data_IF_609554525571
#
_entry.id   IF_609554525571
#
_cell.length_a   1.000
_cell.length_b   1.000
_cell.length_c   1.000
_cell.angle_alpha   90.00
_cell.angle_beta   90.00
_cell.angle_gamma   90.00
#
_symmetry.space_group_name_H-M   'P 1'
#
loop_
_entity.id
_entity.type
_entity.pdbx_description
1 polymer ?
#
# COMPACT_ATOMS: atom_id res chain seq x y z
N UNK A 1 -0.35 -23.75 6.29
CA UNK A 1 -0.67 -23.08 7.40
C UNK A 1 -0.91 -21.53 6.64
N UNK A 2 -2.35 -20.61 6.69
CA UNK A 2 -2.41 -19.67 6.29
C UNK A 2 -1.45 -18.33 6.97
N UNK A 3 -0.42 -17.55 6.11
CA UNK A 3 -0.33 -16.22 6.56
C UNK A 3 -0.52 -15.52 7.80
N UNK A 4 0.30 -15.33 8.67
CA UNK A 4 0.11 -14.35 9.50
C UNK A 4 0.80 -13.11 9.44
N UNK A 5 0.69 -11.98 9.66
CA UNK A 5 0.58 -10.65 9.53
C UNK A 5 0.75 -9.95 10.71
N UNK A 6 1.89 -9.02 11.03
CA UNK A 6 1.63 -7.79 12.18
C UNK A 6 2.15 -6.76 11.56
N UNK A 7 1.22 -6.04 11.66
CA UNK A 7 1.20 -4.47 11.53
C UNK A 7 2.03 -3.82 12.71
N UNK A 8 2.38 -2.38 12.41
CA UNK A 8 3.04 -2.31 13.38
C UNK A 8 3.41 0.06 12.74
N UNK A 9 2.97 0.41 14.18
CA UNK A 9 3.87 2.18 13.18
C UNK A 9 5.42 2.33 13.18
N UNK A 10 5.67 3.02 12.07
CA UNK A 10 7.21 3.67 12.30
C UNK A 10 7.34 5.35 12.21
N UNK A 11 8.05 5.50 12.69
CA UNK A 11 8.66 7.40 11.76
C UNK A 11 6.49 7.80 12.82
N UNK A 12 6.38 8.58 11.86
CA UNK A 12 5.40 9.11 12.15
C UNK A 12 4.04 8.75 11.65
N UNK A 13 4.05 8.35 10.77
CA UNK A 13 2.89 7.30 9.92
C UNK A 13 2.78 6.64 9.32
N UNK A 14 4.26 5.90 9.24
CA UNK A 14 4.56 4.91 8.29
C UNK A 14 4.13 3.92 9.08
N UNK A 15 3.58 2.56 8.11
CA UNK A 15 3.16 1.33 8.57
C UNK A 15 4.58 0.56 8.29
N UNK A 16 4.67 -0.51 9.30
CA UNK A 16 5.95 -1.43 8.72
C UNK A 16 4.40 -2.65 9.02
N UNK A 17 4.81 -3.78 8.08
CA UNK A 17 4.29 -5.05 8.04
C UNK A 17 5.38 -6.52 8.34
N UNK A 18 5.42 -7.16 9.24
CA UNK A 18 5.66 -8.71 9.24
C UNK A 18 4.38 -9.47 8.61
N UNK A 19 5.15 -10.15 7.77
CA UNK A 19 4.45 -11.32 6.66
C UNK A 19 5.30 -12.65 7.14
N UNK A 20 4.50 -13.54 7.92
CA UNK A 20 4.96 -14.96 8.22
C UNK A 20 4.51 -16.01 7.87
N UNK A 21 5.17 -17.02 7.31
CA UNK A 21 4.89 -18.09 7.02
C UNK A 21 5.51 -19.08 7.84
N UNK A 22 4.34 -19.70 8.89
CA UNK A 22 4.01 -20.50 10.13
C UNK A 22 4.56 -21.75 9.56
N UNK A 23 4.49 -22.36 8.23
CA UNK A 23 4.92 -23.82 8.47
C UNK A 23 6.91 -23.54 8.02
N UNK A 24 7.34 -22.71 7.59
CA UNK A 24 8.84 -22.25 7.46
C UNK A 24 9.41 -21.51 8.63
N UNK A 25 8.59 -21.06 9.45
CA UNK A 25 9.29 -20.14 10.52
C UNK A 25 9.96 -18.55 9.28
N UNK A 26 9.76 -18.53 8.14
CA UNK A 26 10.32 -17.44 7.96
C UNK A 26 9.67 -16.23 8.03
N UNK A 27 9.84 -15.17 7.89
CA UNK A 27 9.31 -14.03 8.57
C UNK A 27 10.22 -12.89 6.84
N UNK A 28 9.46 -11.94 6.14
CA UNK A 28 9.53 -10.71 5.47
C UNK A 28 9.28 -9.43 6.06
N UNK A 29 9.69 -8.71 6.56
CA UNK A 29 9.32 -7.27 6.69
C UNK A 29 8.93 -6.64 5.15
N UNK A 30 7.92 -6.02 5.20
CA UNK A 30 7.53 -5.51 4.18
C UNK A 30 7.98 -3.80 4.50
N UNK A 31 8.83 -3.46 3.06
CA UNK A 31 9.38 -2.16 3.38
C UNK A 31 10.01 -2.29 4.56
N UNK A 32 11.08 -1.49 5.06
CA UNK A 32 11.49 -1.08 6.03
C UNK A 32 12.05 0.55 6.51
N UNK A 33 11.05 1.08 6.90
CA UNK A 33 11.44 2.68 7.23
C UNK A 33 12.28 2.77 8.21
N UNK A 34 12.62 2.08 9.29
CA UNK A 34 13.31 1.75 10.74
C UNK A 34 13.86 0.65 10.91
N UNK A 35 14.46 0.52 11.57
CA UNK A 35 15.07 -0.78 11.75
C UNK A 35 14.72 -1.48 13.30
N UNK A 36 14.47 -0.06 14.17
CA UNK A 36 14.13 -0.18 15.33
C UNK A 36 12.53 -1.13 15.61
N UNK A 37 11.65 -0.15 15.13
CA UNK A 37 10.19 -0.89 15.20
C UNK A 37 10.01 -2.05 14.35
N UNK A 38 10.90 -2.63 13.79
CA UNK A 38 11.08 -4.28 12.61
C UNK A 38 11.40 -4.64 14.04
N UNK A 39 12.13 -4.61 14.56
CA UNK A 39 13.00 -5.48 15.67
C UNK A 39 12.25 -5.63 16.84
N UNK A 40 11.40 -4.47 17.16
CA UNK A 40 10.66 -4.50 18.37
C UNK A 40 9.24 -5.52 17.62
N UNK A 41 8.83 -5.28 16.70
CA UNK A 41 7.32 -6.01 16.32
C UNK A 41 8.21 -7.54 16.61
N UNK A 42 9.90 -7.74 15.58
CA UNK A 42 9.87 -9.22 15.77
C UNK A 42 9.96 -10.29 16.61
N UNK A 43 10.69 -9.02 18.39
CA UNK A 43 10.87 -9.36 19.50
C UNK A 43 9.58 -9.99 20.24
N UNK A 44 8.53 -9.33 19.71
CA UNK A 44 7.18 -9.51 20.35
C UNK A 44 6.54 -10.70 20.12
N UNK A 45 7.11 -10.85 18.57
CA UNK A 45 6.18 -12.15 17.43
C UNK A 45 6.99 -13.22 18.02
N UNK A 46 8.07 -13.57 18.10
CA UNK A 46 9.03 -13.96 18.54
C UNK A 46 9.48 -15.35 16.50
N UNK A 47 9.19 -14.01 15.56
CA UNK A 47 9.82 -14.60 14.13
C UNK A 47 11.12 -14.63 14.44
N UNK A 48 11.83 -14.93 12.76
CA UNK A 48 13.03 -14.47 12.76
C UNK A 48 12.55 -13.63 11.09
N UNK A 49 13.40 -12.89 10.76
CA UNK A 49 13.66 -11.90 10.09
C UNK A 49 14.56 -12.26 8.41
N UNK A 50 13.72 -13.04 7.67
CA UNK A 50 14.66 -13.57 6.50
C UNK A 50 14.80 -12.59 4.98
N UNK A 51 13.35 -12.32 5.51
CA UNK A 51 13.64 -11.21 3.68
C UNK A 51 12.98 -9.98 4.33
N UNK A 52 13.49 -9.14 3.44
CA UNK A 52 12.65 -7.87 3.13
C UNK A 52 12.42 -7.51 1.50
N UNK A 53 11.19 -7.47 1.77
CA UNK A 53 10.58 -7.06 0.31
C UNK A 53 10.12 -5.40 0.30
N UNK A 54 10.68 -4.52 -0.74
CA UNK A 54 10.71 -3.38 -0.93
C UNK A 54 9.47 -3.10 -2.03
N UNK A 55 8.68 -2.24 -1.72
CA UNK A 55 7.53 -1.75 -2.44
C UNK A 55 8.36 -0.85 -3.46
N UNK A 56 8.84 0.48 -3.00
CA UNK A 56 9.55 1.73 -4.00
C UNK A 56 10.84 1.96 -2.53
N UNK A 57 11.33 3.00 -3.46
CA UNK A 57 12.82 3.51 -3.11
C UNK A 57 12.87 4.62 -2.07
N UNK A 58 11.88 5.24 -1.91
CA UNK A 58 11.30 6.20 -0.43
C UNK A 58 12.24 5.66 0.55
N UNK A 59 13.24 6.93 1.24
CA UNK A 59 14.07 6.44 2.69
C UNK A 59 12.73 6.49 3.63
N UNK A 60 12.10 6.74 3.67
CA UNK A 60 11.11 5.89 4.67
C UNK A 60 10.37 4.59 4.29
N UNK A 61 10.35 4.25 3.31
CA UNK A 61 10.23 2.58 3.13
C UNK A 61 11.83 1.70 2.85
N UNK A 62 13.03 2.24 3.20
CA UNK A 62 14.21 1.54 2.80
C UNK A 62 14.80 2.14 3.84
N UNK A 63 15.15 3.55 4.69
CA UNK A 63 16.23 3.49 5.36
C UNK A 63 16.83 2.64 6.86
N UNK A 64 15.85 2.04 7.23
CA UNK A 64 16.09 1.09 8.21
C UNK A 64 16.77 -0.26 6.99
N UNK A 65 16.93 -0.88 6.25
CA UNK A 65 17.10 -2.15 5.45
C UNK A 65 18.47 -2.50 5.50
N UNK A 66 19.99 -1.13 5.62
CA UNK A 66 20.84 -1.37 5.52
C UNK A 66 21.22 -2.42 7.22
N UNK A 67 21.17 -1.72 8.48
CA UNK A 67 20.78 -2.25 9.94
C UNK A 67 19.95 -3.40 10.07
N UNK A 68 19.09 -3.57 9.31
CA UNK A 68 18.58 -4.75 9.34
C UNK A 68 19.24 -5.77 9.10
N UNK A 69 19.79 -5.83 7.56
CA UNK A 69 21.04 -7.22 6.88
C UNK A 69 21.74 -7.24 7.60
N UNK A 70 22.35 -5.89 8.41
CA UNK A 70 23.62 -7.02 9.05
C UNK A 70 23.53 -7.33 10.08
N UNK A 71 21.85 -7.18 10.90
CA UNK A 71 21.78 -8.38 11.71
C UNK A 71 21.20 -9.56 11.59
N UNK A 72 20.65 -9.39 10.60
CA UNK A 72 19.38 -11.00 10.31
C UNK A 72 20.17 -11.56 9.55
N UNK A 73 21.18 -11.16 8.30
CA UNK A 73 21.68 -11.64 7.43
C UNK A 73 20.42 -11.85 6.10
N UNK A 74 18.83 -11.13 6.22
CA UNK A 74 17.91 -11.08 5.44
C UNK A 74 18.27 -10.96 4.16
N UNK A 75 17.57 -11.60 3.14
CA UNK A 75 17.66 -11.63 1.48
C UNK A 75 16.78 -10.05 1.48
N UNK A 76 16.57 -9.03 0.47
CA UNK A 76 16.66 -8.09 0.08
C UNK A 76 15.76 -8.14 -1.41
N UNK A 77 14.68 -8.12 -1.84
CA UNK A 77 14.07 -7.90 -3.01
C UNK A 77 13.32 -6.69 -3.13
N UNK A 78 13.99 -6.06 -4.66
CA UNK A 78 13.42 -4.71 -4.97
C UNK A 78 13.13 -4.87 -6.33
N UNK A 79 12.02 -3.91 -6.35
CA UNK A 79 11.67 -3.52 -7.89
C UNK A 79 12.83 -3.83 -9.19
N UNK A 80 12.99 -4.11 -9.87
CA UNK A 80 14.21 -3.63 -11.30
C UNK A 80 14.13 -2.05 -11.57
N UNK A 81 13.29 -1.60 -11.92
CA UNK A 81 13.29 -0.27 -12.25
C UNK A 81 13.78 0.61 -11.03
N UNK A 82 14.06 0.49 -10.01
CA UNK A 82 14.79 1.23 -8.95
C UNK A 82 15.51 0.51 -7.97
N UNK A 83 16.05 -0.87 -8.47
CA UNK A 83 16.83 -1.30 -7.09
C UNK A 83 18.13 -0.66 -7.63
N UNK A 84 18.49 0.58 -7.93
CA UNK A 84 20.08 0.94 -8.62
C UNK A 84 19.76 2.19 -7.10
N UNK A 85 18.84 2.75 -6.62
CA UNK A 85 18.76 3.76 -5.64
C UNK A 85 18.34 3.16 -3.90
N UNK A 86 17.84 1.43 -4.05
CA UNK A 86 17.68 0.90 -2.84
C UNK A 86 18.74 0.34 -2.43
N UNK A 87 19.32 0.51 -1.19
CA UNK A 87 20.63 -0.20 -0.36
C UNK A 87 20.63 -1.58 -0.30
N UNK A 88 21.63 -2.51 -0.48
CA UNK A 88 21.61 -3.67 -0.27
C UNK A 88 20.76 -4.72 -1.15
N UNK A 89 20.34 -4.51 -1.89
CA UNK A 89 19.44 -5.19 -2.98
C UNK A 89 20.31 -6.68 -3.63
N UNK A 90 19.89 -7.75 -3.05
CA UNK A 90 19.98 -9.27 -3.47
C UNK A 90 19.45 -9.79 -4.85
N UNK A 91 17.87 -9.14 -4.45
CA UNK A 91 17.32 -9.65 -6.15
C UNK A 91 16.78 -8.78 -6.13
N UNK A 92 16.24 -8.72 -7.63
CA UNK A 92 15.29 -7.74 -8.20
C UNK A 92 14.15 -8.72 -8.70
N UNK A 93 12.75 -7.54 -8.92
CA UNK A 93 11.64 -8.28 -9.62
C UNK A 93 10.95 -7.22 -10.11
N UNK A 94 10.13 -7.92 -11.71
CA UNK A 94 9.48 -6.83 -12.76
C UNK A 94 8.11 -7.78 -12.49
N UNK A 95 7.31 -6.74 -13.31
CA UNK A 95 5.93 -7.09 -14.14
C UNK A 95 5.53 -8.32 -13.74
N UNK A 96 5.01 -9.20 -13.40
CA UNK A 96 3.98 -10.62 -13.61
C UNK A 96 4.91 -11.80 -12.59
N UNK A 97 6.68 -11.63 -11.99
CA UNK A 97 7.13 -12.01 -11.32
C UNK A 97 6.51 -12.32 -10.03
N UNK A 98 7.37 -13.47 -9.25
CA UNK A 98 6.99 -14.62 -8.87
C UNK A 98 7.67 -13.97 -7.41
N UNK A 99 7.17 -13.67 -5.76
CA UNK A 99 7.93 -13.19 -4.82
C UNK A 99 7.71 -14.59 -3.54
N UNK A 100 8.66 -15.05 -2.66
CA UNK A 100 8.39 -16.02 -1.85
C UNK A 100 8.62 -15.41 -0.66
N UNK A 101 8.12 -15.98 0.24
CA UNK A 101 8.64 -15.76 2.30
C UNK A 101 7.95 -17.51 2.37
N UNK A 102 9.23 -18.26 2.53
CA UNK A 102 8.83 -19.73 3.02
C UNK A 102 7.83 -20.38 1.88
N UNK A 103 6.73 -20.78 2.18
CA UNK A 103 5.94 -21.49 1.20
C UNK A 103 4.77 -20.32 0.31
N UNK A 104 4.54 -19.26 1.38
CA UNK A 104 4.12 -18.04 0.70
C UNK A 104 4.31 -17.34 -0.95
N UNK A 105 3.73 -17.41 -1.39
CA UNK A 105 3.78 -16.87 -2.65
C UNK A 105 3.17 -15.74 -3.44
N UNK A 106 3.52 -14.84 -3.34
CA UNK A 106 3.16 -13.23 -4.26
C UNK A 106 3.41 -12.94 -5.99
N UNK A 107 2.58 -12.87 -6.68
CA UNK A 107 3.12 -11.72 -7.71
C UNK A 107 3.22 -10.49 -7.85
N UNK A 108 4.02 -10.06 -8.26
CA UNK A 108 4.20 -8.71 -8.55
C UNK A 108 3.32 -8.09 -9.26
N UNK A 109 2.71 -6.76 -9.00
CA UNK A 109 1.84 -5.90 -10.43
C UNK A 109 3.02 -4.45 -10.23
N UNK A 110 3.43 -4.11 -10.78
CA UNK A 110 4.48 -2.89 -11.56
C UNK A 110 3.16 -1.60 -11.29
N UNK A 111 3.00 -0.92 -10.57
CA UNK A 111 2.39 0.50 -10.34
C UNK A 111 2.96 1.67 -10.80
N UNK A 112 3.11 1.92 -11.55
CA UNK A 112 3.85 3.55 -11.62
C UNK A 112 2.64 4.47 -11.20
N UNK A 113 3.43 5.60 -10.98
CA UNK A 113 2.61 6.77 -10.80
C UNK A 113 3.25 7.51 -9.29
N UNK A 114 3.43 7.27 -8.28
CA UNK A 114 4.09 7.58 -7.33
C UNK A 114 5.46 7.75 -7.43
N UNK A 115 6.46 6.58 -7.73
CA UNK A 115 7.54 6.40 -8.36
C UNK A 115 7.41 5.57 -9.76
N UNK A 116 8.58 5.75 -10.72
CA UNK A 116 8.52 5.89 -11.50
C UNK A 116 8.58 3.97 -11.66
N UNK A 117 8.31 3.29 -11.22
CA UNK A 117 8.36 1.66 -11.39
C UNK A 117 8.49 0.46 -9.96
N UNK A 118 7.41 1.46 -8.79
CA UNK A 118 7.33 0.37 -7.96
C UNK A 118 6.89 -0.92 -7.84
N UNK A 119 7.16 -1.83 -6.96
CA UNK A 119 6.28 -3.52 -6.86
C UNK A 119 5.04 -3.06 -5.50
N UNK A 120 3.81 -3.47 -6.21
CA UNK A 120 2.86 -4.00 -5.43
C UNK A 120 3.20 -5.47 -5.39
N UNK A 121 2.31 -6.04 -4.01
CA UNK A 121 3.10 -7.23 -3.99
C UNK A 121 1.39 -7.90 -3.74
N UNK A 122 1.19 -8.84 -4.24
CA UNK A 122 -0.37 -9.66 -4.29
C UNK A 122 0.20 -11.11 -3.71
N UNK A 123 -0.40 -11.25 -2.85
CA UNK A 123 -0.54 -12.87 -2.18
C UNK A 123 -1.85 -13.27 -2.41
N UNK A 124 -2.20 -14.12 -3.45
CA UNK A 124 -3.41 -14.22 -3.92
C UNK A 124 -4.14 -15.44 -2.78
N UNK A 125 -2.95 -16.69 -2.53
CA UNK A 125 -3.71 -17.67 -1.51
C UNK A 125 -4.02 -16.94 0.18
N UNK A 126 -3.20 -16.30 -0.09
CA UNK A 126 -3.69 -15.72 1.70
C UNK A 126 -4.62 -14.06 1.53
N UNK A 127 -4.69 -13.72 0.09
CA UNK A 127 -5.99 -12.56 0.10
C UNK A 127 -5.30 -11.11 0.89
N UNK A 128 -3.83 -10.89 0.40
CA UNK A 128 -3.09 -9.72 1.29
C UNK A 128 -2.04 -8.78 0.06
N UNK A 129 -2.95 -7.76 -0.17
CA UNK A 129 -2.31 -7.02 -1.16
C UNK A 129 -1.69 -5.85 -0.46
N UNK A 130 0.05 -5.88 -0.82
CA UNK A 130 0.70 -4.25 -0.05
C UNK A 130 1.24 -3.83 -1.02
N UNK A 131 0.57 -2.37 -1.00
CA UNK A 131 0.37 -1.94 -1.87
C UNK A 131 1.58 -0.50 -1.95
N UNK A 132 2.17 -0.09 -0.83
CA UNK A 132 3.34 0.95 -0.42
C UNK A 132 2.16 1.88 -0.61
N UNK A 133 3.05 3.16 -1.58
CA UNK A 133 2.50 4.18 -1.84
C UNK A 133 1.60 4.73 -2.83
N UNK A 134 1.28 3.71 -3.26
CA UNK A 134 0.41 3.38 -4.76
C UNK A 134 -1.24 3.69 -4.65
N UNK A 135 -1.24 2.88 -3.20
CA UNK A 135 -3.60 3.10 -3.36
C UNK A 135 -3.35 2.67 -1.19
N UNK A 136 -3.67 4.11 -0.73
CA UNK A 136 -4.10 4.18 0.44
C UNK A 136 -5.55 3.80 0.84
N UNK A 137 -5.96 3.63 1.65
CA UNK A 137 -7.49 3.41 2.11
C UNK A 137 -7.31 5.15 2.45
N UNK A 138 -9.02 5.20 1.44
CA UNK A 138 -9.51 6.66 0.87
C UNK A 138 -8.74 7.59 0.36
N UNK A 139 -7.79 6.90 -0.20
CA UNK A 139 -6.32 7.94 -1.02
C UNK A 139 -5.56 6.91 -2.24
N UNK A 140 -4.49 7.86 -2.85
CA UNK A 140 -3.72 7.07 -3.69
C UNK A 140 -2.51 8.04 -3.02
N UNK A 141 -1.06 7.68 -3.18
CA UNK A 141 0.05 8.21 -3.52
C UNK A 141 -0.30 9.51 -4.53
N UNK A 142 0.92 10.55 -4.14
CA UNK A 142 1.13 11.99 -4.81
C UNK A 142 1.99 11.06 -6.41
N UNK A 143 1.56 11.73 -7.13
CA UNK A 143 2.02 11.23 -8.57
C UNK A 143 3.80 12.25 -8.29
N UNK A 144 4.67 11.76 -7.98
CA UNK A 144 6.07 12.00 -8.19
C UNK A 144 6.90 11.76 -9.49
N UNK A 145 6.91 10.69 -9.23
CA UNK A 145 7.85 10.45 -10.84
C UNK A 145 7.09 10.05 -11.99
N UNK A 146 5.58 9.61 -11.93
CA UNK A 146 5.18 9.22 -12.91
C UNK A 146 4.01 10.02 -13.73
N UNK A 147 3.60 9.89 -14.35
CA UNK A 147 2.39 10.92 -15.17
C UNK A 147 0.56 10.00 -14.29
N UNK A 148 -0.38 11.12 -14.49
CA UNK A 148 -1.49 11.15 -13.77
C UNK A 148 -2.15 9.69 -14.55
N UNK A 149 -1.98 9.54 -15.89
CA UNK A 149 -2.48 8.43 -16.69
C UNK A 149 -1.87 7.06 -15.90
N UNK A 150 -0.73 7.05 -16.00
CA UNK A 150 0.00 6.00 -15.33
C UNK A 150 -0.25 5.32 -14.05
N UNK A 151 -0.72 6.60 -13.23
CA UNK A 151 -1.04 6.54 -11.85
C UNK A 151 -2.87 5.24 -12.44
N UNK A 152 -3.35 6.38 -12.88
CA UNK A 152 -5.11 6.07 -13.04
C UNK A 152 -4.29 4.44 -13.86
N UNK A 153 -3.82 3.82 -14.78
CA UNK A 153 -3.83 2.74 -14.74
C UNK A 153 -3.91 1.73 -14.10
N UNK A 154 -2.82 2.17 -13.16
CA UNK A 154 -2.03 1.53 -12.02
C UNK A 154 -3.15 1.21 -11.12
N UNK A 155 -4.27 2.05 -10.17
CA UNK A 155 -5.05 2.21 -10.00
C UNK A 155 -6.24 0.98 -10.92
N UNK A 156 -6.19 0.93 -11.78
CA UNK A 156 -7.76 0.45 -12.58
C UNK A 156 -6.44 -1.20 -12.58
N UNK A 157 -5.09 -1.38 -12.27
CA UNK A 157 -4.90 -2.63 -12.04
C UNK A 157 -5.48 -3.61 -10.76
N UNK A 158 -4.95 -2.61 -9.89
CA UNK A 158 -5.20 -2.92 -7.88
C UNK A 158 -6.97 -3.36 -8.14
N UNK A 159 -7.79 -2.27 -8.55
CA UNK A 159 -9.16 -2.39 -8.53
C UNK A 159 -9.76 -3.77 -8.86
N UNK A 160 -9.06 -4.17 -10.38
CA UNK A 160 -9.59 -5.84 -10.53
C UNK A 160 -9.25 -6.62 -9.37
N UNK A 161 -8.17 -6.74 -8.67
CA UNK A 161 -8.51 -7.46 -7.18
C UNK A 161 -9.58 -8.25 -6.78
N UNK A 162 -9.95 -9.18 -5.96
CA UNK A 162 -10.90 -9.54 -5.53
C UNK A 162 -11.65 -8.74 -4.23
N UNK A 163 -12.67 -8.48 -3.69
CA UNK A 163 -13.07 -7.82 -2.98
C UNK A 163 -12.62 -8.08 -1.52
N UNK A 164 -12.32 -9.45 -1.28
CA UNK A 164 -11.84 -9.92 -0.05
C UNK A 164 -10.32 -9.77 0.42
N UNK A 165 -9.85 -9.23 -0.81
CA UNK A 165 -8.23 -8.77 -0.51
C UNK A 165 -7.86 -7.83 0.05
N UNK A 166 -7.49 -8.48 1.31
CA UNK A 166 -6.80 -6.81 2.31
C UNK A 166 -5.39 -6.11 2.06
N UNK A 167 -6.00 -4.85 1.52
CA UNK A 167 -4.75 -3.66 1.34
C UNK A 167 -3.97 -3.48 3.19
N UNK A 168 -2.81 -3.94 2.62
CA UNK A 168 -2.21 -2.69 3.67
C UNK A 168 -1.00 -1.86 2.99
N UNK A 169 -1.22 -0.92 3.13
CA UNK A 169 -0.89 0.33 2.63
C UNK A 169 0.47 1.23 3.45
N UNK A 170 1.25 2.07 3.00
CA UNK A 170 2.90 2.50 3.16
C UNK A 170 2.33 3.57 4.55
N UNK A 171 0.91 3.90 4.29
CA UNK A 171 0.79 5.09 5.69
C UNK A 171 -0.92 5.09 6.25
N UNK A 172 -0.87 5.99 7.39
CA UNK A 172 -1.61 6.19 8.45
C UNK A 172 -2.65 7.61 8.08
N UNK A 173 -2.78 7.85 6.37
CA UNK A 173 -3.46 9.13 5.64
C UNK A 173 -4.95 8.91 5.85
N UNK A 174 -5.73 7.47 6.51
CA UNK A 174 -7.39 7.29 6.40
C UNK A 174 -8.18 7.96 6.25
N UNK A 175 -7.69 9.08 7.52
CA UNK A 175 -8.61 10.05 8.08
C UNK A 175 -8.39 11.64 7.07
N UNK A 176 -7.54 11.91 6.95
CA UNK A 176 -7.00 12.75 6.11
C UNK A 176 -7.99 12.77 4.48
N UNK A 177 -7.65 11.32 3.62
CA UNK A 177 -8.45 10.91 2.63
C UNK A 177 -9.85 10.70 2.66
N UNK A 178 -10.11 10.20 4.55
CA UNK A 178 -11.91 10.56 4.07
C UNK A 178 -12.36 12.33 4.16
N UNK A 179 -11.64 12.89 4.85
CA UNK A 179 -11.99 14.51 4.84
C UNK A 179 -12.16 14.60 3.39
N UNK A 180 -10.77 14.71 2.91
CA UNK A 180 -10.86 15.05 1.60
C UNK A 180 -11.94 14.31 0.52
N UNK A 181 -12.42 13.06 0.30
CA UNK A 181 -12.98 12.21 -0.14
C UNK A 181 -14.85 12.80 -0.33
N UNK A 182 -14.82 13.55 1.14
CA UNK A 182 -16.09 13.45 1.30
C UNK A 182 -16.80 15.14 0.96
N UNK A 183 -15.61 15.90 0.11
CA UNK A 183 -15.71 17.24 -0.64
C UNK A 183 -16.28 17.08 -1.99
N UNK A 184 -16.27 15.67 -2.02
CA UNK A 184 -16.56 14.94 -3.82
C UNK A 184 -18.17 14.20 -3.61
N UNK A 185 -17.56 12.91 -2.26
CA UNK A 185 -19.12 12.20 -2.56
C UNK A 185 -19.43 12.15 -0.69
N UNK A 186 -19.82 13.63 -0.55
CA UNK A 186 -20.33 13.75 1.11
C UNK A 186 -21.35 12.59 1.31
N UNK A 187 -22.40 11.96 0.85
CA UNK A 187 -23.60 11.01 0.58
C UNK A 187 -23.35 9.89 0.50
N UNK A 188 -22.18 9.46 0.12
CA UNK A 188 -21.75 8.03 -0.25
C UNK A 188 -21.64 7.23 1.18
N UNK A 189 -22.40 6.53 1.27
CA UNK A 189 -23.39 5.69 2.73
C UNK A 189 -21.63 4.98 3.15
N UNK A 190 -21.25 4.10 1.65
CA UNK A 190 -19.80 3.75 2.02
C UNK A 190 -18.76 4.37 2.62
N UNK A 191 -18.72 5.40 1.77
CA UNK A 191 -17.55 6.42 2.81
C UNK A 191 -17.65 6.91 4.21
N UNK A 192 -19.49 7.05 4.63
CA UNK A 192 -19.77 7.65 5.55
C UNK A 192 -19.26 6.11 6.59
N UNK A 193 -20.02 5.33 6.11
CA UNK A 193 -19.50 3.90 6.96
C UNK A 193 -17.93 4.08 7.92
N UNK A 194 -17.19 4.13 6.07
CA UNK A 194 -15.83 3.88 7.26
C UNK A 194 -15.38 5.18 7.66
N UNK A 195 -15.99 6.08 7.62
CA UNK A 195 -15.79 7.43 8.42
C UNK A 195 -15.69 7.01 10.06
N UNK A 196 -16.94 6.51 10.46
CA UNK A 196 -17.49 5.88 11.10
C UNK A 196 -16.70 4.66 12.27
N UNK A 197 -15.90 3.95 11.14
CA UNK A 197 -14.95 2.89 11.92
C UNK A 197 -13.89 3.40 12.21
N UNK A 198 -13.36 4.14 11.44
CA UNK A 198 -11.85 4.78 11.29
C UNK A 198 -11.66 6.10 12.33
N UNK A 199 -13.05 6.54 13.27
CA UNK A 199 -12.84 7.46 13.95
C UNK A 199 -13.33 6.21 15.26
N UNK A 200 -14.05 5.29 15.00
CA UNK A 200 -13.94 4.53 16.64
C UNK A 200 -12.35 4.20 17.20
N UNK A 201 -11.91 3.12 15.39
CA UNK A 201 -10.23 2.93 15.71
C UNK A 201 -9.68 3.70 16.08
N UNK A 202 -9.31 5.03 15.46
CA UNK A 202 -8.28 6.00 16.12
C UNK A 202 -8.74 6.14 18.10
N UNK A 203 -10.29 6.79 18.25
CA UNK A 203 -10.47 6.39 19.60
C UNK A 203 -10.12 5.80 20.48
N UNK A 204 -9.64 4.20 20.06
CA UNK A 204 -9.20 2.74 20.88
C UNK A 204 -7.75 2.92 20.62
N UNK A 205 -7.40 4.02 19.99
CA UNK A 205 -5.94 3.58 19.52
C UNK A 205 -5.22 2.85 18.88
N UNK A 206 -5.83 2.47 17.76
CA UNK A 206 -5.57 1.23 16.44
C UNK A 206 -5.39 2.17 15.43
N UNK A 207 -4.73 1.34 14.49
CA UNK A 207 -4.48 1.40 13.26
C UNK A 207 -5.52 1.26 12.09
N UNK A 208 -5.42 1.87 11.25
CA UNK A 208 -6.74 2.21 10.46
C UNK A 208 -6.72 1.25 9.32
N UNK A 209 -5.68 0.66 9.12
CA UNK A 209 -5.18 -0.43 8.28
C UNK A 209 -4.92 -2.09 8.71
N UNK A 210 -5.27 -2.92 8.23
CA UNK A 210 -5.44 -3.32 6.74
C UNK A 210 -7.37 -2.10 6.10
N UNK A 211 -7.83 -2.16 5.72
CA UNK A 211 -8.86 -2.40 4.68
C UNK A 211 -8.79 -3.39 3.47
N UNK A 212 -10.53 -3.14 3.46
CA UNK A 212 -10.51 -4.80 2.36
C UNK A 212 -10.74 -4.14 0.51
N UNK A 213 -10.15 -4.66 -0.38
CA UNK A 213 -10.35 -3.93 -1.60
C UNK A 213 -11.53 -3.44 -1.77
N UNK A 214 -13.02 -4.37 -1.51
CA UNK A 214 -14.44 -4.04 -1.38
C UNK A 214 -14.55 -2.72 -0.95
N UNK A 215 -14.34 -2.56 0.13
CA UNK A 215 -14.70 -1.10 0.93
C UNK A 215 -14.04 -0.34 0.06
N UNK A 216 -12.74 -0.60 -0.24
CA UNK A 216 -11.82 1.37 -1.27
C UNK A 216 -12.63 1.01 -2.04
N UNK A 217 -13.29 0.19 -3.12
CA UNK A 217 -13.69 0.32 -4.48
C UNK A 217 -15.10 1.08 -4.15
N UNK A 218 -15.54 0.70 -3.01
CA UNK A 218 -17.34 1.50 -2.83
C UNK A 218 -16.81 2.80 -2.39
N UNK A 219 -15.88 3.08 -2.08
CA UNK A 219 -15.51 4.21 -1.11
C UNK A 219 -13.97 5.66 -1.54
N UNK A 220 -13.45 4.99 -2.11
CA UNK A 220 -12.54 5.56 -2.53
C UNK A 220 -12.02 6.32 -3.89
N UNK A 221 -12.35 7.61 -3.76
CA UNK A 221 -12.52 8.45 -5.06
C UNK A 221 -11.70 8.32 -6.08
N UNK A 222 -10.54 7.66 -6.28
CA UNK A 222 -9.41 7.50 -6.34
C UNK A 222 -9.48 6.05 -7.47
N UNK A 223 -9.94 5.20 -6.90
CA UNK A 223 -11.01 3.92 -7.55
C UNK A 223 -12.16 4.24 -8.59
N UNK A 224 -12.62 5.79 -8.34
CA UNK A 224 -13.94 5.63 -8.74
C UNK A 224 -14.12 6.76 -9.68
N UNK A 225 -13.25 7.50 -10.13
CA UNK A 225 -13.07 8.38 -11.48
C UNK A 225 -13.93 8.27 -12.40
N UNK A 226 -14.39 6.74 -12.94
CA UNK A 226 -14.92 6.62 -13.97
C UNK A 226 -16.34 6.43 -13.80
N UNK A 227 -17.07 6.82 -12.35
CA UNK A 227 -18.16 6.94 -11.89
C UNK A 227 -19.07 8.20 -12.64
N UNK A 228 -20.25 8.59 -13.14
CA UNK A 228 -20.86 9.96 -13.47
C UNK A 228 -20.59 10.21 -12.71
N UNK A 229 -21.80 9.97 -11.22
CA UNK A 229 -22.09 10.73 -10.05
C UNK A 229 -20.55 11.38 -9.77
N UNK A 230 -19.37 10.54 -9.94
CA UNK A 230 -18.21 11.54 -9.44
C UNK A 230 -17.10 12.09 -10.32
N UNK A 231 -17.09 12.22 -11.62
CA UNK A 231 -17.40 13.21 -12.88
C UNK A 231 -18.24 14.55 -12.48
N UNK A 232 -19.60 14.09 -12.30
CA UNK A 232 -20.15 15.15 -11.73
C UNK A 232 -19.67 16.24 -10.52
N UNK A 233 -19.41 15.35 -9.73
CA UNK A 233 -19.12 15.96 -8.41
C UNK A 233 -17.92 16.90 -8.48
N UNK A 234 -16.95 16.19 -9.03
CA UNK A 234 -15.73 17.43 -9.78
C UNK A 234 -16.00 18.49 -11.19
N UNK A 235 -17.25 18.44 -11.34
CA UNK A 235 -17.55 19.38 -12.37
C UNK A 235 -17.01 19.20 -13.77
N UNK A 236 -16.71 17.80 -14.28
CA UNK A 236 -16.28 16.74 -15.26
C UNK A 236 -17.06 15.85 -15.84
N UNK A 237 -18.55 16.47 -15.87
CA UNK A 237 -19.32 15.08 -16.15
C UNK A 237 -19.17 14.98 -17.52
N UNK A 238 -19.11 13.47 -17.91
CA UNK A 238 -18.73 13.04 -19.75
C UNK A 238 -17.73 13.19 -19.74
N UNK A 239 -16.45 13.56 -19.29
CA UNK A 239 -14.93 14.01 -19.27
C UNK A 239 -14.21 12.50 -19.15
N UNK A 240 -12.97 12.09 -19.86
CA UNK A 240 -12.51 10.93 -19.99
C UNK A 240 -12.02 10.16 -18.82
N UNK A 241 -12.58 9.15 -17.45
CA UNK A 241 -11.94 8.74 -16.30
C UNK A 241 -10.48 9.34 -16.18
N UNK A 242 -9.23 9.42 -16.77
CA UNK A 242 -8.20 9.61 -16.67
C UNK A 242 -7.87 10.74 -16.16
N UNK A 243 -8.64 11.62 -16.98
CA UNK A 243 -8.66 13.52 -17.24
C UNK A 243 -9.62 13.86 -15.29
N UNK A 244 -10.62 12.84 -15.03
CA UNK A 244 -11.54 12.99 -13.41
C UNK A 244 -10.69 12.58 -12.31
N UNK A 245 -9.67 11.47 -13.00
CA UNK A 245 -8.60 10.99 -11.63
C UNK A 245 -7.45 12.10 -11.63
N UNK A 246 -7.12 12.39 -12.76
CA UNK A 246 -6.34 13.59 -12.71
C UNK A 246 -6.36 15.13 -11.98
N UNK A 247 -7.79 15.08 -11.85
CA UNK A 247 -8.83 16.44 -11.27
C UNK A 247 -8.38 16.35 -10.12
N UNK A 248 -8.99 15.05 -9.58
CA UNK A 248 -9.51 14.26 -8.03
C UNK A 248 -8.18 14.66 -7.41
N UNK A 249 -6.95 14.15 -8.50
CA UNK A 249 -5.39 14.19 -7.72
C UNK A 249 -5.19 15.59 -7.28
N UNK A 250 -5.15 16.47 -8.72
CA UNK A 250 -4.95 18.18 -8.07
C UNK A 250 -5.75 18.35 -6.83
N UNK A 251 -6.88 18.15 -6.99
CA UNK A 251 -7.40 18.75 -5.41
C UNK A 251 -6.77 18.23 -4.50
N UNK A 252 -6.95 17.42 -4.18
CA UNK A 252 -6.00 16.49 -3.06
C UNK A 252 -4.68 17.19 -3.21
N UNK A 253 -3.78 17.63 -3.95
CA UNK A 253 -2.30 18.23 -3.88
C UNK A 253 -2.70 19.45 -2.88
N UNK A 254 -3.91 20.11 -2.98
CA UNK A 254 -4.35 21.48 -2.91
C UNK A 254 -5.13 21.57 -1.43
N UNK A 255 -5.45 20.70 -1.06
CA UNK A 255 -6.55 20.65 0.20
C UNK A 255 -5.93 20.08 2.04
#
# INVERSE_FOLDING_TARGET
MPAQTRLFMCLKDNFGVLLHDPGSGRTAAIDAPEAAPVEAALKATGWTLTDILVTHHHRDHTDGIAELKARHRCRVVAPDGEAGTIPEVDETVREGDTVRVGALEGRVIVTPGHTSAPATLYFAADKLLFAGDTLFSIGCGRVIEGSMDEMWQSMLKLRALPDDTMLYCGHEYTLANIRFAKTIEPDNQALIAREQQVTQLLAARKMTAPSSMGEEKAANPFLRADLPEVAQAVGMAGAPAADVFAEIRTRKNKF
#
